data_IF_606597630573
#
_entry.id   IF_606597630573
#
_cell.length_a   1.000
_cell.length_b   1.000
_cell.length_c   1.000
_cell.angle_alpha   90.00
_cell.angle_beta   90.00
_cell.angle_gamma   90.00
#
_symmetry.space_group_name_H-M   'P 1'
#
loop_
_entity.id
_entity.type
_entity.pdbx_description
1 polymer ?
#
# COMPACT_ATOMS: atom_id res chain seq x y z
N UNK A 1 42.76 -11.42 -13.87
CA UNK A 1 41.98 -10.41 -12.89
C UNK A 1 40.62 -10.09 -13.58
N UNK A 2 39.40 -11.15 -14.29
CA UNK A 2 38.47 -10.46 -15.28
C UNK A 2 37.53 -10.61 -14.36
N UNK A 3 37.25 -11.33 -13.15
CA UNK A 3 35.91 -11.56 -12.38
C UNK A 3 35.49 -10.16 -11.87
N UNK A 4 36.43 -9.57 -11.35
CA UNK A 4 35.95 -8.13 -10.81
C UNK A 4 35.04 -7.11 -11.59
N UNK A 5 35.38 -7.06 -12.61
CA UNK A 5 34.61 -6.19 -14.48
C UNK A 5 33.42 -7.14 -14.32
N UNK A 6 33.20 -8.42 -14.38
CA UNK A 6 31.92 -8.32 -14.50
C UNK A 6 30.99 -9.15 -13.24
N UNK A 7 31.65 -8.89 -12.34
CA UNK A 7 30.67 -8.97 -10.85
C UNK A 7 29.80 -7.34 -11.24
N UNK A 8 30.91 -6.33 -11.65
CA UNK A 8 30.31 -4.99 -11.17
C UNK A 8 28.89 -4.50 -12.64
N UNK A 9 29.75 -5.00 -13.76
CA UNK A 9 28.27 -4.67 -14.43
C UNK A 9 27.18 -5.56 -14.74
N UNK A 10 27.38 -6.63 -13.68
CA UNK A 10 26.33 -7.66 -13.49
C UNK A 10 25.14 -6.71 -12.23
N UNK A 11 25.82 -6.36 -11.24
CA UNK A 11 25.50 -5.04 -10.39
C UNK A 11 24.57 -4.41 -10.72
N UNK A 12 25.41 -3.32 -11.60
CA UNK A 12 24.93 -2.30 -12.39
C UNK A 12 23.52 -2.92 -13.29
N UNK A 13 23.89 -3.93 -14.11
CA UNK A 13 22.26 -4.44 -14.93
C UNK A 13 21.45 -4.69 -13.68
N UNK A 14 21.14 -5.36 -12.88
CA UNK A 14 20.80 -5.57 -11.78
C UNK A 14 19.92 -4.13 -11.03
N UNK A 15 20.66 -3.55 -10.45
CA UNK A 15 20.12 -2.34 -9.75
C UNK A 15 19.86 -1.17 -11.04
N UNK A 16 19.91 -1.44 -12.32
CA UNK A 16 18.93 -1.01 -13.12
C UNK A 16 17.45 -1.44 -13.53
N UNK A 17 17.52 -2.58 -13.57
CA UNK A 17 16.43 -3.17 -13.66
C UNK A 17 15.56 -3.52 -12.91
N UNK A 18 15.89 -2.86 -11.33
CA UNK A 18 15.53 -2.70 -10.13
C UNK A 18 14.54 -1.49 -9.91
N UNK A 19 15.38 -0.47 -10.46
CA UNK A 19 15.08 0.77 -10.63
C UNK A 19 13.82 0.90 -11.50
N UNK A 20 14.42 0.48 -12.66
CA UNK A 20 13.13 -0.03 -13.86
C UNK A 20 11.64 -0.35 -13.01
N UNK A 21 11.82 -1.73 -12.90
CA UNK A 21 10.92 -2.40 -12.03
C UNK A 21 9.97 -1.62 -10.89
N UNK A 22 10.64 -0.74 -10.20
CA UNK A 22 10.07 0.37 -8.99
C UNK A 22 9.45 1.30 -9.61
N UNK A 23 10.09 2.07 -10.62
CA UNK A 23 9.37 3.03 -11.45
C UNK A 23 8.27 2.48 -12.13
N UNK A 24 8.33 1.45 -12.71
CA UNK A 24 7.04 0.78 -13.29
C UNK A 24 5.74 0.49 -12.05
N UNK A 25 6.33 0.09 -10.48
CA UNK A 25 5.05 -0.41 -10.23
C UNK A 25 4.93 1.03 -9.22
N UNK A 26 5.25 1.97 -9.13
CA UNK A 26 4.89 3.66 -8.69
C UNK A 26 3.61 4.08 -9.88
N UNK A 27 4.18 4.09 -10.96
CA UNK A 27 3.22 4.18 -12.44
C UNK A 27 2.25 3.67 -11.85
N UNK A 28 2.18 2.27 -11.57
CA UNK A 28 0.85 1.42 -11.61
C UNK A 28 -0.03 1.90 -10.39
N UNK A 29 0.86 1.94 -9.06
CA UNK A 29 -0.28 2.58 -8.13
C UNK A 29 -0.72 4.13 -8.08
N UNK A 30 -0.31 5.08 -8.73
CA UNK A 30 -0.99 6.38 -9.86
C UNK A 30 -1.63 6.35 -10.46
N UNK A 31 -1.52 5.33 -11.57
CA UNK A 31 -2.65 5.05 -12.46
C UNK A 31 -3.97 4.50 -11.58
N UNK A 32 -3.58 3.50 -10.72
CA UNK A 32 -4.81 3.08 -9.81
C UNK A 32 -5.61 4.30 -8.52
N UNK A 33 -4.90 4.62 -8.67
CA UNK A 33 -5.63 6.10 -7.57
C UNK A 33 -5.90 6.61 -8.95
N UNK A 34 -5.88 7.02 -10.02
CA UNK A 34 -6.74 7.95 -10.69
C UNK A 34 -7.98 7.38 -11.52
N UNK A 35 -7.87 5.84 -11.44
CA UNK A 35 -9.03 4.99 -12.07
C UNK A 35 -10.06 4.60 -10.67
N UNK A 36 -9.34 4.93 -9.73
CA UNK A 36 -10.45 4.62 -8.45
C UNK A 36 -11.06 6.15 -8.34
N UNK A 37 -10.63 7.37 -8.38
CA UNK A 37 -10.84 8.65 -8.25
C UNK A 37 -12.38 8.93 -9.65
N UNK A 38 -11.63 8.20 -10.73
CA UNK A 38 -12.88 7.93 -11.71
C UNK A 38 -13.87 7.21 -11.55
N UNK A 39 -14.10 6.60 -10.34
CA UNK A 39 -15.16 5.38 -9.95
C UNK A 39 -14.87 3.92 -10.94
N UNK A 40 -13.49 3.64 -11.71
CA UNK A 40 -13.51 2.65 -12.40
C UNK A 40 -12.41 1.50 -11.51
N UNK A 41 -13.41 0.89 -10.48
CA UNK A 41 -12.93 0.42 -9.32
C UNK A 41 -12.10 -0.70 -9.57
N UNK A 42 -12.60 -1.82 -10.93
CA UNK A 42 -12.24 -3.16 -10.77
C UNK A 42 -10.99 -2.94 -11.70
N UNK A 43 -10.62 -1.50 -12.64
CA UNK A 43 -9.37 -1.33 -13.34
C UNK A 43 -8.25 -0.83 -12.24
N UNK A 44 -8.75 -0.33 -11.15
CA UNK A 44 -7.98 0.34 -10.02
C UNK A 44 -7.45 -0.43 -9.77
N UNK A 45 -8.11 -1.28 -9.06
CA UNK A 45 -7.70 -2.70 -8.23
C UNK A 45 -7.09 -3.56 -8.85
N UNK A 46 -6.98 -4.01 -10.42
CA UNK A 46 -6.12 -4.89 -10.84
C UNK A 46 -4.80 -3.74 -10.95
N UNK A 47 -4.47 -2.79 -11.32
CA UNK A 47 -3.17 -1.74 -11.61
C UNK A 47 -3.04 -1.59 -10.07
N UNK A 48 -3.63 -1.70 -9.05
CA UNK A 48 -2.87 -1.92 -7.47
C UNK A 48 -2.25 -2.94 -7.14
N UNK A 49 -2.70 -3.88 -7.35
CA UNK A 49 -2.58 -5.35 -7.52
C UNK A 49 -1.05 -5.37 -7.92
N UNK A 50 -0.77 -5.18 -9.68
CA UNK A 50 0.16 -4.91 -9.78
C UNK A 50 1.34 -4.42 -9.38
N UNK A 51 1.14 -3.18 -9.19
CA UNK A 51 2.04 -2.24 -8.19
C UNK A 51 2.60 -3.18 -6.78
N UNK A 52 2.15 -3.65 -6.23
CA UNK A 52 1.63 -4.57 -5.20
C UNK A 52 2.82 -5.57 -5.23
N UNK A 53 2.29 -5.92 -6.41
CA UNK A 53 3.19 -7.89 -7.31
C UNK A 53 4.70 -7.42 -7.06
N UNK A 54 5.29 -5.94 -7.89
CA UNK A 54 6.52 -5.72 -8.01
C UNK A 54 6.92 -5.48 -6.97
N UNK A 55 6.36 -4.19 -5.78
CA UNK A 55 7.29 -3.56 -4.97
C UNK A 55 7.05 -4.91 -3.80
N UNK A 56 6.62 -5.80 -3.31
CA UNK A 56 6.84 -7.13 -2.64
C UNK A 56 7.63 -7.74 -3.06
N UNK A 57 8.15 -8.05 -4.34
CA UNK A 57 9.38 -8.92 -5.10
C UNK A 57 10.63 -7.79 -4.71
N UNK A 58 10.31 -6.90 -4.99
CA UNK A 58 11.56 -5.74 -4.96
C UNK A 58 11.95 -5.45 -4.01
N UNK A 59 10.97 -5.40 -2.18
CA UNK A 59 11.32 -5.19 -1.08
C UNK A 59 11.71 -6.63 -0.42
N UNK A 60 11.76 -7.82 -1.02
CA UNK A 60 12.39 -9.03 -0.51
C UNK A 60 12.34 -9.16 0.75
N UNK A 61 11.65 -8.70 1.65
CA UNK A 61 11.66 -8.59 2.96
C UNK A 61 12.47 -7.27 4.06
N UNK A 62 12.90 -6.83 3.36
CA UNK A 62 13.95 -5.26 3.34
C UNK A 62 13.06 -4.38 4.37
N UNK A 63 11.63 -4.29 3.87
CA UNK A 63 10.80 -3.31 4.17
C UNK A 63 11.44 -1.65 4.06
N UNK A 64 11.90 -2.57 2.20
CA UNK A 64 12.80 -1.07 2.08
C UNK A 64 11.60 -0.02 1.43
N UNK A 65 10.56 -0.64 0.47
CA UNK A 65 9.73 -0.39 -0.27
C UNK A 65 7.90 -0.28 0.88
N UNK A 66 8.38 -0.22 2.14
CA UNK A 66 7.00 -0.54 2.97
C UNK A 66 6.21 0.65 2.81
N UNK A 67 6.91 1.81 2.83
CA UNK A 67 5.81 3.23 1.95
C UNK A 67 5.17 2.82 1.08
N UNK A 68 5.81 2.57 0.30
CA UNK A 68 4.89 2.04 -1.18
C UNK A 68 3.81 1.16 -1.29
N UNK A 69 4.21 0.35 -0.23
CA UNK A 69 3.25 -1.11 0.04
C UNK A 69 2.35 -0.51 0.58
N UNK A 70 2.12 0.53 1.86
CA UNK A 70 1.27 0.89 2.23
C UNK A 70 0.12 1.41 2.02
N UNK A 71 0.37 2.45 0.66
CA UNK A 71 -0.18 3.29 0.21
C UNK A 71 -0.77 2.34 -0.82
N UNK A 72 -0.21 1.12 -1.65
CA UNK A 72 -1.25 0.17 -2.33
C UNK A 72 -2.65 -0.18 -1.44
N UNK A 73 -1.81 -1.16 -0.42
CA UNK A 73 -3.14 -1.72 0.55
C UNK A 73 -3.69 -0.35 0.86
N UNK A 74 -3.54 0.38 1.26
CA UNK A 74 -4.55 1.62 1.59
C UNK A 74 -5.59 2.05 0.61
N UNK A 75 -4.96 2.11 -0.77
CA UNK A 75 -5.45 2.42 -2.32
C UNK A 75 -6.71 0.75 -2.30
N UNK A 76 -6.28 0.09 -2.54
CA UNK A 76 -7.12 -1.51 -2.67
C UNK A 76 -8.33 -1.31 -1.56
N UNK A 77 -8.01 -1.71 -0.14
CA UNK A 77 -9.01 -0.85 0.82
C UNK A 77 -9.93 0.34 0.32
N UNK A 78 -9.45 0.82 0.36
CA UNK A 78 -10.81 2.00 -0.31
C UNK A 78 -11.20 1.53 -1.68
N UNK A 79 -10.44 0.86 -2.35
CA UNK A 79 -11.66 0.55 -3.00
C UNK A 79 -12.76 -0.52 -3.60
N UNK A 80 -11.86 -1.51 -2.05
CA UNK A 80 -13.04 -2.61 -1.41
C UNK A 80 -13.89 -2.44 -1.43
N UNK A 81 -14.11 -1.18 -0.13
CA UNK A 81 -14.95 -0.27 0.06
C UNK A 81 -16.20 0.49 -0.34
N UNK A 82 -15.31 0.91 -1.79
CA UNK A 82 -16.16 1.97 -2.54
C UNK A 82 -17.53 0.71 -3.36
N UNK A 83 -16.23 -0.70 -3.37
CA UNK A 83 -17.49 -1.59 -4.37
C UNK A 83 -18.16 -2.26 -3.05
N UNK A 84 -18.55 -2.37 -1.87
CA UNK A 84 -19.56 -2.48 -0.68
C UNK A 84 -18.48 -4.08 -0.09
N UNK A 85 -17.48 -4.67 -0.77
CA UNK A 85 -16.44 -5.37 -0.20
C UNK A 85 -15.76 -5.13 0.96
N UNK A 86 -16.92 -5.06 2.13
CA UNK A 86 -16.58 -4.33 3.60
C UNK A 86 -15.44 -5.85 4.51
N UNK A 87 -15.15 -6.82 3.85
CA UNK A 87 -14.43 -7.78 4.57
C UNK A 87 -13.06 -7.47 3.72
N UNK A 88 -12.88 -7.37 2.56
CA UNK A 88 -11.73 -7.39 1.75
C UNK A 88 -11.00 -6.03 2.11
N UNK A 89 -12.12 -5.07 2.21
CA UNK A 89 -11.54 -3.79 2.89
C UNK A 89 -11.14 -3.87 3.80
N UNK A 90 -11.60 -4.41 4.56
CA UNK A 90 -10.51 -4.60 6.32
C UNK A 90 -9.73 -4.76 5.98
N UNK A 91 -9.10 -6.07 5.65
CA UNK A 91 -8.24 -7.27 5.51
C UNK A 91 -7.10 -5.84 4.74
N UNK A 92 -7.03 -5.35 4.26
CA UNK A 92 -6.37 -4.72 3.07
C UNK A 92 -5.87 -3.65 4.07
N UNK A 93 -6.93 -3.18 4.65
CA UNK A 93 -6.27 -1.74 5.44
C UNK A 93 -5.63 -2.30 6.53
N UNK A 94 -5.82 -3.44 7.44
CA UNK A 94 -4.94 -3.78 8.47
C UNK A 94 -4.04 -4.33 8.21
N UNK A 95 -3.62 -4.60 6.70
CA UNK A 95 -2.09 -4.71 6.26
C UNK A 95 -1.33 -3.62 5.91
N UNK A 96 -2.15 -2.45 5.76
CA UNK A 96 -1.66 -1.10 5.54
C UNK A 96 -0.92 -0.57 6.78
N UNK A 97 -1.71 -0.98 7.57
CA UNK A 97 -1.10 0.00 8.99
C UNK A 97 -0.13 -0.95 9.83
N UNK A 98 -0.70 -2.81 8.87
CA UNK A 98 0.89 -3.66 9.42
C UNK A 98 2.48 -2.93 9.17
N UNK A 99 2.25 -2.91 7.72
CA UNK A 99 3.47 -1.97 6.85
C UNK A 99 3.94 -0.54 7.47
N UNK A 100 2.52 -0.19 7.64
CA UNK A 100 2.88 1.48 8.25
C UNK A 100 3.67 1.60 9.30
N UNK A 101 3.62 0.71 10.50
CA UNK A 101 4.01 0.60 11.45
C UNK A 101 5.61 0.19 11.88
N UNK A 102 6.16 -0.32 10.71
CA UNK A 102 7.59 -0.95 9.78
C UNK A 102 8.36 0.20 9.77
N UNK A 103 7.63 1.35 9.52
CA UNK A 103 8.81 2.64 8.72
C UNK A 103 8.44 3.60 9.94
N UNK A 104 7.86 3.68 10.88
CA UNK A 104 7.52 4.53 12.15
C UNK A 104 6.59 5.89 11.46
N UNK A 105 6.02 5.43 9.89
CA UNK A 105 5.16 6.51 9.32
C UNK A 105 3.68 6.92 9.41
N UNK A 106 3.28 6.49 11.02
CA UNK A 106 1.90 6.66 11.69
C UNK A 106 1.80 8.06 10.59
N UNK A 107 1.96 8.93 10.10
CA UNK A 107 1.36 9.78 9.65
C UNK A 107 0.75 9.67 8.79
N UNK A 108 0.71 8.68 7.43
CA UNK A 108 0.32 8.14 6.30
C UNK A 108 -0.82 7.31 6.39
N UNK A 109 -1.20 7.25 7.52
CA UNK A 109 -2.67 6.00 7.89
C UNK A 109 -3.71 6.60 8.57
N UNK A 110 -3.36 8.08 8.83
CA UNK A 110 -4.73 8.89 8.85
C UNK A 110 -6.23 8.60 8.17
N UNK A 111 -6.27 8.56 6.98
CA UNK A 111 -7.37 8.30 6.05
C UNK A 111 -7.36 6.48 6.27
N UNK A 112 -6.64 5.75 6.76
CA UNK A 112 -6.57 4.36 6.46
C UNK A 112 -7.79 4.12 7.98
N UNK A 113 -7.17 4.75 8.90
CA UNK A 113 -7.99 5.03 10.05
C UNK A 113 -9.16 5.45 9.96
N UNK A 114 -9.90 6.11 9.54
CA UNK A 114 -11.26 6.86 9.32
C UNK A 114 -11.94 5.61 8.50
N UNK A 115 -11.52 5.15 7.83
CA UNK A 115 -12.43 4.32 6.59
C UNK A 115 -12.42 2.73 7.63
N UNK A 116 -11.61 2.44 8.60
CA UNK A 116 -11.82 1.38 9.79
C UNK A 116 -12.52 1.42 10.60
N UNK A 117 -12.70 2.94 11.19
CA UNK A 117 -13.50 3.40 12.24
C UNK A 117 -14.30 3.49 11.59
N UNK A 118 -15.38 3.70 10.18
CA UNK A 118 -16.44 3.10 9.29
C UNK A 118 -16.88 2.17 9.39
N UNK A 119 -15.85 0.98 9.39
CA UNK A 119 -16.42 -0.08 8.84
C UNK A 119 -16.35 -1.02 10.48
N UNK A 120 -15.83 -0.58 11.28
CA UNK A 120 -16.40 -0.85 12.80
C UNK A 120 -17.67 -0.60 13.06
N UNK A 121 -18.29 1.01 12.70
CA UNK A 121 -19.81 1.41 13.33
C UNK A 121 -20.75 0.33 12.09
N UNK A 122 -19.98 0.13 10.96
CA UNK A 122 -21.35 -1.30 10.12
C UNK A 122 -21.18 -2.33 10.96
N UNK A 123 -20.31 -2.52 11.25
CA UNK A 123 -20.33 -4.20 12.47
C UNK A 123 -20.82 -3.94 13.60
N UNK A 124 -21.60 -2.69 13.56
CA UNK A 124 -21.81 -2.40 15.46
C UNK A 124 -20.75 -2.40 16.70
N UNK A 125 -19.73 -2.12 16.29
CA UNK A 125 -18.46 -2.54 17.13
C UNK A 125 -18.09 -1.13 17.34
N UNK A 126 -19.14 -0.35 18.42
CA UNK A 126 -18.95 0.56 18.88
C UNK A 126 -17.04 1.25 19.30
N UNK A 127 -17.04 0.26 19.99
CA UNK A 127 -15.74 0.10 21.39
C UNK A 127 -14.41 0.37 20.23
N UNK A 128 -14.39 -0.82 19.12
CA UNK A 128 -13.33 -0.82 18.23
C UNK A 128 -13.32 1.03 17.51
N UNK A 129 -14.33 0.95 16.84
CA UNK A 129 -14.59 2.23 15.89
C UNK A 129 -14.04 3.57 16.97
N UNK A 130 -14.09 3.83 18.02
CA UNK A 130 -13.61 4.53 18.83
C UNK A 130 -12.30 4.86 19.22
N UNK A 131 -11.59 3.63 19.00
CA UNK A 131 -10.19 3.22 18.71
C UNK A 131 -9.93 3.75 17.61
N UNK A 132 -10.00 3.76 16.61
CA UNK A 132 -9.49 4.38 15.53
C UNK A 132 -10.07 5.17 15.06
N UNK A 133 -11.01 6.13 15.43
CA UNK A 133 -11.12 7.43 15.11
C UNK A 133 -10.21 8.09 16.13
N UNK A 134 -9.98 7.68 16.80
CA UNK A 134 -9.07 8.40 17.94
C UNK A 134 -7.79 8.33 17.35
N UNK A 135 -6.85 7.42 17.10
CA UNK A 135 -5.81 6.72 16.31
C UNK A 135 -6.31 8.09 14.84
N UNK A 136 -6.94 8.10 14.16
CA UNK A 136 -6.80 9.65 13.01
C UNK A 136 -6.77 10.78 13.62
N UNK A 137 -7.18 11.17 14.64
CA UNK A 137 -6.42 12.89 15.59
C UNK A 137 -5.08 13.04 15.61
N UNK A 138 -4.75 11.89 16.21
CA UNK A 138 -3.45 11.82 16.26
C UNK A 138 -2.30 11.87 14.93
N UNK A 139 -2.65 11.03 14.06
CA UNK A 139 -1.85 10.46 13.29
C UNK A 139 -1.89 11.74 12.28
N UNK A 140 -2.73 12.84 12.29
CA UNK A 140 -3.19 13.66 11.59
C UNK A 140 -2.37 15.37 12.07
N UNK A 141 -1.68 15.14 13.03
CA UNK A 141 -1.24 16.25 13.91
C UNK A 141 0.20 16.00 14.08
#
# INVERSE_FOLDING_TARGET
MPLRSLEIVNTYHSEYSQQEDYSIAISYSVLAYLLAFDGMNIQSMEYYQLALSLLTRLDGGTDQYALNITEVFSGLGRVYYQLGDYAHSLLMLEQAIIYAGKTHLNDQVAGVYNILGTLFVLQENCDKAFEYYGLENISGS
#
